data_IF_744346414608
#
_entry.id   IF_744346414608
#
_cell.length_a   1.000
_cell.length_b   1.000
_cell.length_c   1.000
_cell.angle_alpha   90.00
_cell.angle_beta   90.00
_cell.angle_gamma   90.00
#
_symmetry.space_group_name_H-M   'P 1'
#
loop_
_entity.id
_entity.type
_entity.pdbx_description
1 polymer ?
#
# COMPACT_ATOMS: atom_id res chain seq x y z
N UNK A 1 -21.12 16.37 38.10
CA UNK A 1 -20.50 16.24 37.34
C UNK A 1 -18.33 16.03 37.11
N UNK A 2 -18.68 14.56 35.89
CA UNK A 2 -17.62 14.02 35.85
C UNK A 2 -18.46 12.86 34.97
N UNK A 3 -18.23 12.76 33.43
CA UNK A 3 -19.09 11.99 32.71
C UNK A 3 -17.68 11.36 32.04
N UNK A 4 -16.70 10.19 31.94
CA UNK A 4 -16.46 9.00 30.89
C UNK A 4 -15.17 9.96 29.71
N UNK A 5 -14.41 9.16 30.14
CA UNK A 5 -12.91 9.65 29.36
C UNK A 5 -13.41 9.17 27.74
N UNK A 6 -13.43 10.25 27.01
CA UNK A 6 -13.92 10.25 25.33
C UNK A 6 -12.42 9.31 24.60
N UNK A 7 -12.78 8.27 24.31
CA UNK A 7 -11.93 7.70 23.46
C UNK A 7 -11.39 8.73 22.20
N UNK A 8 -10.54 8.85 21.85
CA UNK A 8 -10.40 9.58 20.76
C UNK A 8 -11.18 8.92 19.65
N UNK A 9 -12.16 9.02 18.79
CA UNK A 9 -12.93 8.09 17.96
C UNK A 9 -12.13 8.24 16.72
N UNK A 10 -11.89 8.21 15.86
CA UNK A 10 -11.69 8.55 14.37
C UNK A 10 -12.91 8.91 13.48
N UNK A 11 -13.92 7.37 13.57
CA UNK A 11 -15.18 8.16 13.28
C UNK A 11 -15.87 9.33 13.57
N UNK A 12 -15.73 9.45 14.51
CA UNK A 12 -16.62 10.54 14.99
C UNK A 12 -16.04 11.89 14.74
N UNK A 13 -14.38 12.11 14.72
CA UNK A 13 -13.66 13.21 14.04
C UNK A 13 -14.34 13.16 12.64
N UNK A 14 -14.13 12.10 11.42
CA UNK A 14 -14.82 12.08 10.54
C UNK A 14 -16.03 12.85 9.67
N UNK A 15 -17.00 12.79 10.75
CA UNK A 15 -18.23 12.91 10.71
C UNK A 15 -17.83 14.58 10.64
N UNK A 16 -17.81 14.61 12.50
CA UNK A 16 -17.62 16.16 12.76
C UNK A 16 -16.69 17.41 11.77
N UNK A 17 -15.40 16.48 10.89
CA UNK A 17 -15.00 17.56 10.10
C UNK A 17 -15.30 18.00 9.12
N UNK A 18 -16.16 17.13 8.56
CA UNK A 18 -17.18 17.53 7.74
C UNK A 18 -18.30 18.21 7.76
N UNK A 19 -18.47 18.61 8.59
CA UNK A 19 -19.48 20.07 9.28
C UNK A 19 -18.44 21.31 9.36
N UNK A 20 -17.39 21.24 9.61
CA UNK A 20 -16.69 22.43 9.42
C UNK A 20 -16.62 23.23 8.39
N UNK A 21 -17.04 24.81 8.22
CA UNK A 21 -16.63 25.41 7.39
C UNK A 21 -16.10 25.75 6.25
N UNK A 22 -14.30 25.20 6.75
CA UNK A 22 -13.23 24.94 6.18
C UNK A 22 -12.86 23.69 6.67
N UNK A 23 -13.52 22.36 5.70
CA UNK A 23 -12.91 20.68 6.32
C UNK A 23 -11.71 20.63 6.33
N UNK A 24 -11.15 21.19 4.79
CA UNK A 24 -9.98 21.60 4.30
C UNK A 24 -8.79 21.67 5.20
N UNK A 25 -8.75 23.12 5.30
CA UNK A 25 -8.07 23.91 6.70
C UNK A 25 -8.02 23.59 7.67
N UNK A 26 -8.97 22.70 8.42
CA UNK A 26 -9.14 21.76 9.61
C UNK A 26 -8.35 20.60 9.94
N UNK A 27 -8.68 20.19 8.51
CA UNK A 27 -7.92 18.88 8.01
C UNK A 27 -6.62 18.93 8.60
N UNK A 28 -5.86 20.34 8.06
CA UNK A 28 -4.39 20.48 8.03
C UNK A 28 -3.41 20.78 9.50
N UNK A 29 -4.87 21.61 9.59
CA UNK A 29 -4.15 22.13 10.98
C UNK A 29 -4.39 21.07 12.33
N UNK A 30 -4.84 20.02 12.03
CA UNK A 30 -5.29 18.71 12.81
C UNK A 30 -4.23 18.15 12.54
N UNK A 31 -3.02 17.81 11.23
CA UNK A 31 -1.96 17.10 10.55
C UNK A 31 -0.98 17.86 11.38
N UNK A 32 -0.93 19.32 11.66
CA UNK A 32 0.03 19.77 12.28
C UNK A 32 0.26 19.65 13.49
N UNK A 33 -0.86 19.86 14.14
CA UNK A 33 -1.13 19.20 16.04
C UNK A 33 -0.83 17.99 15.88
N UNK A 34 -0.97 17.13 14.92
CA UNK A 34 -0.77 15.66 15.20
C UNK A 34 0.94 15.29 15.06
N UNK A 35 1.63 16.46 14.29
CA UNK A 35 2.88 16.48 14.40
C UNK A 35 3.93 16.82 15.13
N UNK A 36 2.99 18.17 16.29
CA UNK A 36 4.05 18.95 17.30
C UNK A 36 3.62 18.32 18.74
N UNK A 37 2.44 17.71 18.98
CA UNK A 37 1.78 17.38 19.93
C UNK A 37 2.42 16.21 20.83
N UNK A 38 2.57 16.54 21.83
CA UNK A 38 3.63 15.08 22.83
C UNK A 38 2.77 13.78 23.05
N UNK A 39 1.77 14.24 23.12
CA UNK A 39 0.03 13.48 23.09
C UNK A 39 0.51 12.05 22.35
N UNK A 40 1.08 12.10 21.37
CA UNK A 40 0.83 11.05 20.19
C UNK A 40 2.47 10.33 20.59
N UNK A 41 3.49 10.71 21.04
CA UNK A 41 4.36 10.27 21.83
C UNK A 41 4.16 9.34 23.22
N UNK A 42 3.05 9.82 24.00
CA UNK A 42 2.93 9.49 25.09
C UNK A 42 1.56 8.61 25.44
N UNK A 43 0.89 8.65 24.32
CA UNK A 43 -0.36 7.99 24.44
C UNK A 43 -0.63 6.87 23.10
N UNK A 44 -1.08 5.94 23.58
CA UNK A 44 -1.24 4.72 22.57
C UNK A 44 -2.60 5.51 21.63
N UNK A 45 -3.40 5.42 22.37
CA UNK A 45 -4.51 5.68 21.35
C UNK A 45 -4.09 7.26 20.65
N UNK A 46 -3.44 7.93 21.08
CA UNK A 46 -3.42 9.11 20.13
C UNK A 46 -2.45 8.34 18.96
N UNK A 47 -1.65 7.69 19.46
CA UNK A 47 -0.95 7.05 18.31
C UNK A 47 -1.51 6.28 17.16
N UNK A 48 -2.70 5.43 17.73
CA UNK A 48 -3.33 4.54 17.14
C UNK A 48 -4.34 5.93 15.95
N UNK A 49 -5.13 6.89 16.58
CA UNK A 49 -5.84 7.99 16.31
C UNK A 49 -4.75 8.36 14.84
N UNK A 50 -3.37 9.07 15.40
CA UNK A 50 -2.69 9.79 14.33
C UNK A 50 -2.24 8.75 13.08
N UNK A 51 -2.14 7.38 13.62
CA UNK A 51 -2.21 6.85 12.23
C UNK A 51 -2.79 6.59 11.12
N UNK A 52 -3.83 6.32 11.86
CA UNK A 52 -5.30 6.01 11.05
C UNK A 52 -5.82 7.74 10.32
N UNK A 53 -5.48 8.69 10.85
CA UNK A 53 -5.74 10.27 10.93
C UNK A 53 -5.15 10.53 9.76
N UNK A 54 -3.76 9.92 9.28
CA UNK A 54 -2.69 10.21 7.90
C UNK A 54 -3.05 9.07 6.97
N UNK A 55 -3.32 7.92 7.24
CA UNK A 55 -4.34 7.10 6.01
C UNK A 55 -4.87 7.36 5.73
N UNK A 56 -5.84 8.41 5.83
CA UNK A 56 -6.96 8.77 5.29
C UNK A 56 -6.94 10.14 4.55
N UNK A 57 -6.32 10.91 5.32
CA UNK A 57 -6.39 12.14 5.06
C UNK A 57 -5.06 13.18 3.95
N UNK A 58 -3.87 12.11 4.20
CA UNK A 58 -2.84 12.12 3.47
C UNK A 58 -3.03 12.79 2.24
N UNK A 59 -3.70 12.16 1.13
CA UNK A 59 -3.96 13.33 -0.05
C UNK A 59 -4.52 14.15 0.09
N UNK A 60 -5.61 14.52 0.44
CA UNK A 60 -5.86 16.23 0.87
C UNK A 60 -4.78 17.08 1.33
N UNK A 61 -4.39 16.30 2.23
CA UNK A 61 -2.92 17.38 2.87
C UNK A 61 -1.88 17.33 1.90
N UNK A 62 -1.72 16.67 1.54
CA UNK A 62 -0.73 16.88 -0.09
C UNK A 62 -1.24 17.64 -1.11
N UNK A 63 -2.89 17.20 -1.59
CA UNK A 63 -2.99 18.46 -2.38
C UNK A 63 -3.65 20.04 -1.62
N UNK A 64 -3.50 20.00 -0.56
CA UNK A 64 -3.47 21.19 -0.22
C UNK A 64 -2.09 22.10 -0.27
N UNK A 65 -0.46 21.44 -0.20
CA UNK A 65 0.35 22.13 -0.56
C UNK A 65 0.74 22.22 -2.25
N UNK A 66 -0.87 21.61 -3.28
CA UNK A 66 0.16 21.56 -4.41
C UNK A 66 0.45 20.47 -4.88
N UNK A 67 0.82 19.50 -4.01
CA UNK A 67 1.07 17.89 -4.40
C UNK A 67 0.14 17.22 -4.68
N UNK A 68 0.11 17.40 -6.17
CA UNK A 68 -0.84 16.76 -7.07
C UNK A 68 -0.01 15.18 -6.95
N UNK A 69 0.12 14.28 -6.30
CA UNK A 69 0.41 13.05 -6.56
C UNK A 69 -0.03 12.83 -8.20
N UNK A 70 1.35 13.09 -9.02
CA UNK A 70 1.70 12.49 -10.45
C UNK A 70 0.90 10.70 -10.07
N UNK A 71 -0.17 10.85 -9.98
CA UNK A 71 -0.60 9.15 -10.50
C UNK A 71 -0.18 9.14 -12.18
N UNK A 72 1.06 8.90 -12.35
CA UNK A 72 0.94 8.80 -13.78
C UNK A 72 -0.01 7.77 -14.35
N UNK A 73 -1.13 8.22 -15.01
CA UNK A 73 -1.95 7.39 -15.42
C UNK A 73 -0.92 6.51 -16.75
N UNK A 74 0.23 5.70 -16.30
CA UNK A 74 0.95 5.17 -16.95
C UNK A 74 -0.30 3.90 -17.30
N UNK A 75 -0.86 3.51 -18.53
CA UNK A 75 -1.93 2.69 -18.45
C UNK A 75 -1.48 1.44 -18.33
N UNK A 76 -1.44 0.95 -17.27
CA UNK A 76 -0.70 -0.68 -16.79
C UNK A 76 -0.77 -1.78 -18.50
N UNK A 77 0.59 -2.05 -17.99
CA UNK A 77 0.51 -3.32 -19.26
C UNK A 77 -0.29 -4.19 -19.11
N UNK A 78 -1.30 -4.31 -20.13
CA UNK A 78 -2.24 -5.70 -19.84
C UNK A 78 -1.58 -7.14 -20.34
N UNK A 79 -1.77 -8.20 -19.50
CA UNK A 79 -1.26 -8.86 -19.28
C UNK A 79 -2.18 -9.85 -19.81
N UNK A 80 -2.01 -10.72 -20.96
CA UNK A 80 -2.62 -11.72 -21.43
C UNK A 80 -3.25 -12.66 -20.86
N UNK A 81 -2.02 -13.06 -20.18
CA UNK A 81 -2.29 -15.15 -19.42
C UNK A 81 -1.87 -14.32 -17.89
N UNK A 82 -2.81 -14.49 -16.97
CA UNK A 82 -2.77 -13.93 -15.73
C UNK A 82 -1.94 -15.05 -14.85
N UNK A 83 -2.20 -16.11 -14.96
CA UNK A 83 -1.85 -17.76 -14.61
C UNK A 83 -0.15 -17.82 -14.42
N UNK A 84 -0.29 -17.80 -15.98
CA UNK A 84 1.36 -17.83 -16.84
C UNK A 84 2.15 -17.08 -15.85
N UNK A 85 1.49 -15.83 -15.92
CA UNK A 85 2.67 -14.26 -15.53
C UNK A 85 2.89 -14.44 -14.16
N UNK A 86 1.78 -14.67 -13.43
CA UNK A 86 1.97 -15.00 -12.02
C UNK A 86 2.90 -16.36 -11.74
N UNK A 87 2.47 -17.45 -12.29
CA UNK A 87 4.02 -18.15 -12.39
C UNK A 87 5.08 -17.77 -12.41
N UNK A 88 5.26 -17.06 -13.76
CA UNK A 88 6.79 -16.82 -13.65
C UNK A 88 7.21 -15.52 -12.79
N UNK A 89 6.43 -14.84 -12.57
CA UNK A 89 6.69 -13.97 -10.99
C UNK A 89 7.29 -14.21 -10.14
N UNK A 90 6.47 -15.30 -10.01
CA UNK A 90 6.47 -16.33 -8.14
C UNK A 90 7.73 -16.81 -8.35
N UNK A 91 8.06 -17.84 -9.71
CA UNK A 91 9.15 -18.23 -9.99
C UNK A 91 10.46 -17.43 -9.73
N UNK A 92 10.55 -16.41 -9.90
CA UNK A 92 11.55 -15.51 -10.51
C UNK A 92 12.31 -15.04 -8.77
N UNK A 93 11.18 -14.65 -7.95
CA UNK A 93 11.05 -14.73 -6.87
C UNK A 93 11.71 -15.57 -6.43
N UNK A 94 11.35 -16.71 -6.24
CA UNK A 94 11.34 -17.59 -4.82
C UNK A 94 13.09 -18.31 -5.93
N UNK A 95 13.25 -18.03 -6.84
CA UNK A 95 14.75 -18.40 -7.17
C UNK A 95 15.50 -17.29 -6.99
N UNK A 96 15.49 -16.28 -6.63
CA UNK A 96 16.05 -15.12 -6.04
C UNK A 96 16.60 -14.02 -7.04
N UNK A 97 16.10 -14.21 -8.18
CA UNK A 97 15.88 -13.33 -9.35
C UNK A 97 15.73 -11.97 -9.22
N UNK A 98 14.86 -11.75 -8.18
CA UNK A 98 14.19 -10.62 -7.86
C UNK A 98 15.13 -10.62 -6.09
N UNK A 99 15.64 -9.00 -6.13
CA UNK A 99 16.25 -8.71 -4.91
C UNK A 99 15.20 -8.34 -4.34
N UNK A 100 13.69 -8.84 -3.86
CA UNK A 100 12.69 -8.20 -3.12
C UNK A 100 11.98 -8.94 -2.14
N UNK A 101 10.99 -8.75 -1.51
CA UNK A 101 10.03 -9.50 -1.05
C UNK A 101 8.81 -9.50 -1.16
N UNK A 102 8.24 -11.17 -1.57
CA UNK A 102 6.77 -10.92 -1.85
C UNK A 102 5.20 -9.18 -1.71
N UNK A 103 5.69 -9.05 -1.28
CA UNK A 103 4.87 -7.36 -0.76
C UNK A 103 5.01 -6.43 -1.94
N UNK A 104 6.77 -6.00 -1.82
CA UNK A 104 7.27 -4.89 -2.74
C UNK A 104 6.65 -5.29 -4.21
N UNK A 105 7.00 -6.88 -4.87
CA UNK A 105 6.83 -7.54 -5.91
C UNK A 105 5.31 -7.29 -6.03
N UNK A 106 4.76 -7.50 -5.27
CA UNK A 106 2.43 -7.33 -5.26
C UNK A 106 2.56 -5.80 -6.01
N UNK A 107 3.67 -5.09 -4.92
CA UNK A 107 3.25 -3.74 -5.45
C UNK A 107 3.79 -3.55 -6.68
N UNK A 108 4.89 -3.71 -7.25
CA UNK A 108 5.61 -3.44 -8.62
C UNK A 108 3.78 -4.04 -9.76
N UNK A 109 3.99 -5.09 -9.11
CA UNK A 109 3.02 -6.12 -10.38
C UNK A 109 1.26 -4.85 -10.44
N UNK A 110 0.76 -4.85 -9.09
CA UNK A 110 0.03 -4.27 -9.03
C UNK A 110 -0.07 -2.62 -9.94
N UNK A 111 1.07 -1.89 -9.48
CA UNK A 111 1.50 -0.94 -9.85
C UNK A 111 1.23 -0.26 -11.68
N UNK A 112 2.19 -1.46 -12.44
CA UNK A 112 2.74 -1.61 -13.50
C UNK A 112 1.97 -2.13 -14.73
N UNK A 113 0.97 -3.67 -14.40
CA UNK A 113 0.76 -4.28 -14.69
C UNK A 113 -1.05 -4.72 -14.37
N UNK A 114 -1.55 -5.12 -15.85
CA UNK A 114 -2.95 -5.33 -15.32
C UNK A 114 -3.38 -6.71 -15.42
N UNK A 115 -3.03 -7.60 -14.35
CA UNK A 115 -3.33 -9.30 -14.73
C UNK A 115 -4.60 -9.77 -14.26
N UNK A 116 -5.67 -8.71 -14.43
CA UNK A 116 -6.66 -9.15 -13.70
C UNK A 116 -7.12 -9.66 -12.67
N UNK A 117 -6.21 -9.62 -11.83
CA UNK A 117 -6.20 -9.75 -10.31
C UNK A 117 -6.51 -8.90 -9.48
N UNK A 118 -7.05 -8.43 -8.15
CA UNK A 118 -6.72 -8.04 -6.93
C UNK A 118 -5.85 -7.28 -6.58
N UNK A 119 -5.09 -6.56 -5.67
CA UNK A 119 -3.95 -6.86 -5.17
C UNK A 119 -3.67 -8.26 -4.32
N UNK A 120 -4.80 -8.41 -3.27
CA UNK A 120 -4.37 -9.40 -2.21
C UNK A 120 -4.38 -10.73 -2.98
N UNK A 121 -5.12 -11.25 -4.31
CA UNK A 121 -4.70 -12.19 -4.82
C UNK A 121 -3.17 -12.38 -5.50
N UNK A 122 -2.52 -11.22 -6.09
CA UNK A 122 -1.33 -11.11 -6.53
C UNK A 122 -0.39 -11.82 -5.09
N UNK A 123 -0.63 -10.89 -4.19
CA UNK A 123 0.01 -11.19 -2.48
C UNK A 123 0.03 -12.43 -2.71
N UNK A 124 -1.24 -13.22 -2.25
CA UNK A 124 -1.14 -14.82 -2.17
C UNK A 124 -0.44 -15.62 -3.03
N UNK A 125 -0.62 -15.36 -4.44
CA UNK A 125 -0.09 -16.15 -5.67
C UNK A 125 1.49 -15.79 -5.07
N UNK A 126 1.98 -15.14 -4.61
CA UNK A 126 3.43 -14.86 -4.79
C UNK A 126 3.71 -15.65 -3.20
N UNK A 127 3.21 -16.22 -1.83
CA UNK A 127 3.13 -16.60 -1.06
C UNK A 127 2.96 -18.29 -1.63
N UNK A 128 2.16 -18.61 -2.38
CA UNK A 128 1.80 -20.17 -2.70
C UNK A 128 2.85 -20.65 -3.19
N UNK A 129 2.47 -22.01 -3.20
CA UNK A 129 3.52 -22.82 -3.34
C UNK A 129 2.98 -23.20 -4.96
N UNK A 130 3.86 -23.25 -6.18
CA UNK A 130 3.69 -23.86 -7.77
C UNK A 130 4.09 -24.82 -7.77
N UNK A 131 3.64 -25.88 -6.81
CA UNK A 131 3.75 -26.86 -7.04
C UNK A 131 3.26 -27.49 -8.84
N UNK A 132 2.37 -27.09 -9.56
CA UNK A 132 1.77 -27.32 -10.99
C UNK A 132 2.95 -26.23 -11.62
N UNK A 133 3.84 -25.85 -11.24
CA UNK A 133 5.09 -24.97 -12.35
C UNK A 133 6.06 -25.24 -11.62
N UNK A 134 6.36 -26.84 -11.08
CA UNK A 134 7.80 -27.59 -11.18
C UNK A 134 8.23 -27.34 -11.97
N UNK A 135 8.41 -27.28 -12.81
CA UNK A 135 8.97 -27.61 -14.51
C UNK A 135 9.22 -25.70 -14.80
N UNK A 136 8.55 -24.96 -14.36
CA UNK A 136 8.71 -23.42 -14.67
C UNK A 136 9.68 -23.24 -13.71
N UNK A 137 9.99 -23.59 -12.61
CA UNK A 137 11.00 -23.19 -11.51
C UNK A 137 12.41 -24.11 -11.60
N UNK A 138 12.21 -25.32 -12.42
CA UNK A 138 13.51 -26.19 -12.64
C UNK A 138 14.06 -25.53 -13.71
N UNK A 139 13.62 -24.50 -14.82
CA UNK A 139 14.04 -23.88 -15.57
C UNK A 139 14.81 -22.72 -16.01
N UNK A 140 13.99 -21.84 -14.77
CA UNK A 140 14.69 -20.52 -14.06
C UNK A 140 15.72 -21.06 -12.90
N UNK A 141 15.91 -22.39 -12.57
CA UNK A 141 16.83 -22.35 -11.43
C UNK A 141 17.94 -23.19 -12.38
N UNK A 142 17.42 -23.54 -13.33
CA UNK A 142 18.87 -24.25 -14.44
C UNK A 142 19.39 -22.96 -15.31
N UNK A 143 18.40 -22.36 -15.35
CA UNK A 143 18.97 -20.56 -16.39
C UNK A 143 20.00 -19.98 -15.22
N UNK A 144 21.30 -19.86 -16.00
CA UNK A 144 22.24 -19.28 -15.28
C UNK A 144 22.38 -17.30 -16.03
N UNK A 145 23.21 -16.96 -14.86
CA UNK A 145 22.80 -15.14 -15.19
C UNK A 145 23.44 -15.20 -17.03
N UNK A 146 24.34 -15.78 -17.38
CA UNK A 146 25.14 -15.28 -18.38
C UNK A 146 24.54 -15.49 -20.07
N UNK A 147 23.50 -15.89 -19.59
CA UNK A 147 22.45 -16.35 -21.24
C UNK A 147 22.40 -14.89 -22.10
N UNK A 148 22.11 -14.36 -21.38
CA UNK A 148 21.67 -12.27 -22.03
C UNK A 148 22.79 -11.25 -22.61
N UNK A 149 23.88 -12.41 -23.35
CA UNK A 149 24.99 -11.40 -23.95
C UNK A 149 24.28 -10.96 -25.66
#
# INVERSE_FOLDING_TARGET
>A
MSGGGDQLSFPAFRINIQKQSDPVGKIVECAVFLRTTHLVKEKKTWQKFSKRFFEVYRPTILEYFGYRPDVLEVKKVKVNDSRLFMAVMTALLKTGRFDCQAKELAVAIDSVFDPDLKYSSILQGLYDNLLEYESVLSFFTDYKKNDFK
#
